data_IF_590852960206
#
_entry.id   IF_590852960206
#
_cell.length_a   1.000
_cell.length_b   1.000
_cell.length_c   1.000
_cell.angle_alpha   90.00
_cell.angle_beta   90.00
_cell.angle_gamma   90.00
#
_symmetry.space_group_name_H-M   'P 1'
#
loop_
_entity.id
_entity.type
_entity.pdbx_description
1 polymer ?
#
# COMPACT_ATOMS: atom_id res chain seq x y z
N UNK A 1 47.79 55.33 -26.99
CA UNK A 1 47.08 56.05 -26.82
C UNK A 1 46.35 55.83 -25.63
N UNK A 2 46.29 56.72 -24.72
CA UNK A 2 45.70 56.44 -23.48
C UNK A 2 44.15 56.73 -23.13
N UNK A 3 43.50 55.92 -21.96
CA UNK A 3 42.91 55.89 -20.77
C UNK A 3 41.73 54.94 -20.35
N UNK A 4 42.31 54.00 -19.10
CA UNK A 4 42.18 54.74 -17.60
C UNK A 4 40.59 55.09 -17.36
N UNK A 5 40.00 54.13 -16.21
CA UNK A 5 39.93 54.59 -14.71
C UNK A 5 39.12 53.36 -14.80
N UNK A 6 39.29 52.38 -13.27
CA UNK A 6 40.05 53.22 -12.33
C UNK A 6 38.50 52.63 -11.09
N UNK A 7 38.91 51.65 -10.05
CA UNK A 7 37.82 50.87 -9.54
C UNK A 7 38.04 52.26 -7.59
N UNK A 8 36.99 52.18 -7.09
CA UNK A 8 37.27 51.39 -5.31
C UNK A 8 36.83 50.59 -4.98
N UNK A 9 37.72 50.19 -4.03
CA UNK A 9 36.91 48.98 -2.93
C UNK A 9 36.85 50.25 -2.01
N UNK A 10 35.67 50.11 -1.15
CA UNK A 10 35.26 50.05 0.04
C UNK A 10 35.42 49.06 1.13
N UNK A 11 35.74 48.89 1.66
CA UNK A 11 35.90 48.33 3.26
C UNK A 11 34.52 48.91 4.43
N UNK A 12 33.61 47.72 5.07
CA UNK A 12 33.26 48.26 6.60
C UNK A 12 32.36 46.77 6.92
N UNK A 13 33.51 46.20 7.89
CA UNK A 13 33.40 46.19 9.06
C UNK A 13 32.25 45.47 9.91
N UNK A 14 32.72 44.23 10.82
CA UNK A 14 31.88 43.52 11.95
C UNK A 14 31.37 43.99 13.01
N UNK A 15 30.19 43.25 13.64
CA UNK A 15 29.58 43.21 14.99
C UNK A 15 29.17 44.46 15.78
N UNK A 16 27.68 44.13 16.54
CA UNK A 16 27.29 42.90 17.41
C UNK A 16 25.87 42.79 17.28
N UNK A 17 25.15 41.52 17.66
CA UNK A 17 24.16 41.30 18.59
C UNK A 17 23.27 42.41 19.31
N UNK A 18 21.72 42.32 19.35
CA UNK A 18 21.05 42.27 20.17
C UNK A 18 20.69 41.24 20.80
N UNK A 19 20.69 40.60 22.14
CA UNK A 19 20.04 39.54 22.92
C UNK A 19 18.76 40.03 23.55
N UNK A 20 17.28 39.20 23.31
CA UNK A 20 16.32 39.22 23.98
C UNK A 20 15.92 37.90 24.85
N UNK A 21 16.00 38.30 26.06
CA UNK A 21 15.69 37.68 27.18
C UNK A 21 14.59 37.31 27.73
N UNK A 22 13.98 35.79 27.22
CA UNK A 22 12.34 35.64 27.82
C UNK A 22 12.65 34.59 28.35
N UNK A 23 12.31 34.37 29.67
CA UNK A 23 12.37 33.25 31.05
C UNK A 23 11.32 31.73 30.56
N UNK A 24 11.92 30.32 29.95
CA UNK A 24 11.57 29.30 30.17
C UNK A 24 11.71 28.49 31.83
N UNK A 25 10.03 28.54 32.10
CA UNK A 25 10.11 27.61 33.40
C UNK A 25 10.95 26.43 33.45
N UNK A 26 11.71 26.17 34.18
CA UNK A 26 12.24 24.57 34.23
C UNK A 26 11.55 23.59 35.22
N UNK A 27 11.07 22.49 34.50
CA UNK A 27 10.98 21.36 35.65
C UNK A 27 11.35 20.37 35.42
N UNK A 28 12.23 19.73 36.03
CA UNK A 28 12.52 18.29 36.27
C UNK A 28 11.81 17.29 36.69
N UNK A 29 11.60 16.65 35.78
CA UNK A 29 11.53 15.16 36.40
C UNK A 29 12.44 13.83 36.21
N UNK A 30 13.17 13.51 36.74
CA UNK A 30 13.56 12.45 36.94
C UNK A 30 13.25 11.21 36.61
N UNK A 31 14.75 10.10 35.67
CA UNK A 31 14.70 8.78 35.75
C UNK A 31 13.95 7.61 36.34
N UNK A 32 13.54 6.65 35.79
CA UNK A 32 14.38 5.76 36.97
C UNK A 32 14.71 4.22 35.81
N UNK A 33 15.98 4.28 36.22
CA UNK A 33 16.55 3.12 35.93
C UNK A 33 16.40 1.41 35.26
N UNK A 34 17.37 1.12 34.35
CA UNK A 34 17.24 -0.16 33.67
C UNK A 34 17.29 -1.48 34.50
N UNK A 35 17.12 -2.71 33.94
CA UNK A 35 17.54 -4.02 34.27
C UNK A 35 16.18 -4.64 33.60
N UNK A 36 16.71 -6.46 33.33
CA UNK A 36 17.27 -6.76 32.26
C UNK A 36 16.25 -8.17 31.28
N UNK A 37 17.04 -8.50 30.67
CA UNK A 37 16.79 -9.25 29.65
C UNK A 37 16.80 -10.65 30.22
N UNK A 38 15.36 -11.81 29.55
CA UNK A 38 15.79 -12.98 29.86
C UNK A 38 14.90 -13.44 28.41
N UNK A 39 15.89 -14.29 27.95
CA UNK A 39 15.74 -14.94 26.31
C UNK A 39 15.44 -16.70 27.33
N UNK A 40 14.97 -17.61 26.55
CA UNK A 40 14.53 -18.87 26.74
C UNK A 40 12.99 -19.47 26.70
N UNK A 41 12.40 -19.82 26.06
CA UNK A 41 12.66 -21.32 24.77
C UNK A 41 11.91 -22.59 24.47
N UNK A 42 11.96 -22.82 23.06
CA UNK A 42 10.99 -23.71 22.80
C UNK A 42 9.80 -24.61 23.70
N UNK A 43 8.94 -25.57 23.93
CA UNK A 43 8.34 -26.34 24.48
C UNK A 43 6.92 -27.04 23.99
N UNK A 44 6.46 -28.11 23.41
CA UNK A 44 5.28 -28.44 23.30
C UNK A 44 5.05 -29.80 24.05
N UNK A 45 3.48 -30.69 24.19
CA UNK A 45 3.28 -31.95 24.44
C UNK A 45 2.73 -32.03 26.08
N UNK A 46 2.12 -33.01 26.25
CA UNK A 46 0.53 -32.67 26.80
C UNK A 46 -0.52 -33.05 27.94
N UNK A 47 -1.68 -32.86 27.11
CA UNK A 47 -2.42 -33.75 27.99
C UNK A 47 -2.42 -34.39 29.51
N UNK A 48 -3.73 -33.84 30.33
CA UNK A 48 -4.69 -34.90 30.88
C UNK A 48 -5.94 -34.21 32.11
N UNK A 49 -6.53 -35.09 32.02
CA UNK A 49 -8.20 -34.76 32.14
C UNK A 49 -8.39 -34.66 34.06
N UNK A 50 -9.31 -33.67 34.54
CA UNK A 50 -10.59 -34.10 35.32
C UNK A 50 -11.05 -32.73 35.50
N UNK A 51 -12.29 -32.15 35.61
CA UNK A 51 -13.79 -32.79 35.85
C UNK A 51 -13.69 -32.02 37.10
N UNK A 52 -14.96 -31.19 36.58
CA UNK A 52 -15.94 -30.48 37.96
C UNK A 52 -16.95 -29.92 37.23
N UNK A 53 -18.29 -29.75 37.15
CA UNK A 53 -19.71 -29.19 36.71
C UNK A 53 -20.00 -27.78 37.44
N UNK A 54 -19.72 -26.97 36.92
CA UNK A 54 -21.51 -26.15 37.72
C UNK A 54 -22.20 -25.27 36.79
N UNK A 55 -23.34 -25.66 36.37
CA UNK A 55 -24.38 -25.17 35.69
C UNK A 55 -25.06 -23.81 36.42
N UNK A 56 -24.92 -22.63 35.49
CA UNK A 56 -25.38 -22.04 36.06
C UNK A 56 -26.67 -21.13 35.12
N UNK A 57 -27.80 -21.43 35.12
CA UNK A 57 -29.06 -20.76 34.09
C UNK A 57 -28.80 -19.55 34.05
N UNK A 58 -28.84 -18.48 33.14
CA UNK A 58 -29.56 -17.22 32.80
C UNK A 58 -30.13 -17.20 31.80
N UNK A 59 -31.37 -17.03 31.23
CA UNK A 59 -31.97 -16.68 29.87
C UNK A 59 -32.03 -15.60 29.77
N UNK A 60 -31.81 -15.32 28.67
CA UNK A 60 -31.66 -13.78 27.83
C UNK A 60 -31.42 -14.13 26.40
N UNK A 61 -32.91 -14.09 26.02
CA UNK A 61 -33.42 -14.74 24.54
C UNK A 61 -32.18 -13.08 23.85
N UNK A 62 -31.44 -13.72 22.72
CA UNK A 62 -30.28 -13.10 22.09
C UNK A 62 -31.69 -13.56 20.68
N UNK A 63 -31.77 -12.66 19.97
CA UNK A 63 -32.34 -13.11 18.49
C UNK A 63 -30.56 -12.98 18.05
N UNK A 64 -30.92 -14.32 17.46
CA UNK A 64 -29.60 -15.39 16.10
C UNK A 64 -29.69 -14.44 15.15
N UNK A 65 -29.00 -13.45 14.86
CA UNK A 65 -28.31 -13.11 13.85
C UNK A 65 -26.93 -14.04 13.57
N UNK A 66 -27.18 -15.15 12.81
CA UNK A 66 -26.37 -15.65 12.56
C UNK A 66 -25.18 -14.56 11.66
N UNK A 67 -24.30 -15.25 11.85
CA UNK A 67 -23.43 -14.21 11.45
C UNK A 67 -22.85 -15.26 9.94
N UNK A 68 -22.65 -14.36 8.97
CA UNK A 68 -22.28 -15.11 7.55
C UNK A 68 -21.30 -15.84 7.39
N UNK A 69 -21.10 -17.29 7.24
CA UNK A 69 -20.60 -18.59 7.14
C UNK A 69 -19.23 -18.38 6.70
N UNK A 70 -18.34 -16.99 6.12
CA UNK A 70 -17.71 -16.03 5.80
C UNK A 70 -16.75 -16.03 6.98
N UNK A 71 -17.43 -15.28 7.88
CA UNK A 71 -17.20 -14.42 9.09
C UNK A 71 -15.96 -15.24 10.25
N UNK A 72 -16.83 -16.38 9.96
CA UNK A 72 -16.14 -17.37 11.22
C UNK A 72 -15.09 -18.29 10.83
N UNK A 73 -15.01 -18.74 9.49
CA UNK A 73 -13.93 -19.15 8.93
C UNK A 73 -12.43 -18.00 8.79
N UNK A 74 -13.11 -17.13 8.44
CA UNK A 74 -11.74 -15.99 8.80
C UNK A 74 -11.37 -16.24 9.86
N UNK A 75 -11.59 -16.54 11.02
CA UNK A 75 -10.67 -16.85 12.33
C UNK A 75 -9.95 -18.05 12.82
N UNK A 76 -10.00 -18.92 11.47
CA UNK A 76 -8.95 -20.04 11.43
C UNK A 76 -7.66 -20.23 10.35
N UNK A 77 -7.67 -19.51 9.46
CA UNK A 77 -6.68 -18.77 8.07
C UNK A 77 -6.24 -17.81 8.40
N UNK A 78 -4.67 -18.07 8.88
CA UNK A 78 -3.67 -17.30 8.46
C UNK A 78 -3.80 -16.22 7.44
N UNK A 79 -3.76 -15.06 7.19
CA UNK A 79 -4.61 -14.15 5.90
C UNK A 79 -3.34 -14.30 4.63
N UNK A 80 -2.75 -15.24 4.69
CA UNK A 80 -1.41 -15.17 3.87
C UNK A 80 -1.26 -16.74 3.06
N UNK A 81 -2.53 -17.26 3.55
CA UNK A 81 -3.29 -18.89 2.83
C UNK A 81 -4.49 -18.66 2.28
N UNK A 82 -5.54 -17.46 2.41
CA UNK A 82 -6.28 -17.64 2.12
C UNK A 82 -6.18 -16.74 0.28
N UNK A 83 -7.12 -17.40 -0.67
CA UNK A 83 -6.57 -17.41 -1.86
C UNK A 83 -7.01 -16.38 -2.61
N UNK A 84 -6.52 -15.63 -3.38
CA UNK A 84 -6.87 -14.13 -3.95
C UNK A 84 -7.97 -14.42 -4.51
N UNK A 85 -8.98 -13.15 -4.49
CA UNK A 85 -10.38 -13.37 -5.17
C UNK A 85 -11.61 -13.72 -4.76
N UNK A 86 -10.90 -14.80 -3.37
CA UNK A 86 -11.97 -15.61 -2.21
C UNK A 86 -13.21 -14.67 -2.09
N UNK A 87 -14.13 -15.04 -1.34
CA UNK A 87 -14.69 -14.09 -0.46
C UNK A 87 -14.22 -13.56 0.87
N UNK A 88 -13.57 -14.54 1.75
CA UNK A 88 -12.55 -14.67 2.85
C UNK A 88 -11.32 -13.24 2.38
N UNK A 89 -10.72 -13.18 1.01
CA UNK A 89 -10.26 -12.45 0.66
C UNK A 89 -10.68 -10.95 0.39
N UNK A 90 -11.86 -10.63 0.35
CA UNK A 90 -12.68 -9.66 0.11
C UNK A 90 -13.11 -9.13 1.44
N UNK A 91 -13.36 -10.03 2.43
CA UNK A 91 -13.74 -9.77 3.77
C UNK A 91 -12.42 -9.31 4.68
N UNK A 92 -10.94 -9.81 4.33
CA UNK A 92 -9.93 -9.50 4.82
C UNK A 92 -9.78 -7.98 4.52
N UNK A 93 -10.23 -7.44 2.83
CA UNK A 93 -9.84 -5.91 2.83
C UNK A 93 -10.80 -4.90 3.02
N UNK A 94 -12.25 -5.46 3.47
CA UNK A 94 -13.00 -4.51 3.36
C UNK A 94 -12.65 -3.43 4.57
N UNK A 95 -11.88 -3.71 5.47
CA UNK A 95 -11.02 -3.22 6.81
C UNK A 95 -10.09 -2.24 7.06
N UNK A 96 -9.54 -2.07 5.14
CA UNK A 96 -8.23 -1.94 4.95
C UNK A 96 -8.00 -1.08 3.52
N UNK A 97 -7.15 -0.39 3.72
CA UNK A 97 -6.58 0.66 2.84
C UNK A 97 -5.69 -0.36 2.27
N UNK A 98 -5.98 -0.77 0.49
CA UNK A 98 -4.71 -1.59 0.20
C UNK A 98 -4.13 -0.75 -1.10
N UNK A 99 -2.67 -1.44 -0.74
CA UNK A 99 -1.83 -0.64 -1.45
C UNK A 99 -2.05 -0.17 -3.19
N UNK A 100 -3.16 -1.23 -4.10
CA UNK A 100 -4.06 -0.79 -4.91
C UNK A 100 -4.95 0.46 -5.21
N UNK A 101 -5.06 0.82 -4.17
CA UNK A 101 -6.00 2.46 -4.04
C UNK A 101 -5.03 3.12 -3.52
N UNK A 102 -3.80 3.12 -3.41
CA UNK A 102 -3.02 3.79 -2.41
C UNK A 102 -3.00 5.39 -3.61
N UNK A 103 -2.40 5.20 -5.42
CA UNK A 103 -2.95 6.16 -6.09
C UNK A 103 -4.31 7.16 -5.75
N UNK A 104 -5.38 6.40 -5.31
CA UNK A 104 -6.46 6.78 -5.70
C UNK A 104 -6.47 7.77 -3.89
N UNK A 105 -6.62 7.27 -2.78
CA UNK A 105 -6.30 7.51 -2.07
C UNK A 105 -5.53 9.22 -1.71
N UNK A 106 -4.18 9.09 -2.66
CA UNK A 106 -3.09 9.99 -2.83
C UNK A 106 -3.59 11.24 -3.28
N UNK A 107 -5.02 10.57 -4.37
CA UNK A 107 -4.88 12.05 -5.27
C UNK A 107 -5.16 12.29 -7.03
N UNK A 108 -4.41 11.02 -7.43
CA UNK A 108 -4.09 11.48 -8.21
C UNK A 108 -4.56 11.23 -9.39
N UNK A 109 -5.58 10.83 -9.19
CA UNK A 109 -7.21 10.94 -10.35
C UNK A 109 -7.50 11.97 -10.49
N UNK A 110 -8.31 12.41 -11.58
CA UNK A 110 -9.11 13.50 -11.59
C UNK A 110 -10.45 13.48 -10.70
N UNK A 111 -11.09 14.40 -10.69
CA UNK A 111 -12.24 13.85 -10.35
C UNK A 111 -12.80 13.51 -9.12
N UNK A 112 -13.66 12.99 -9.03
CA UNK A 112 -14.35 12.48 -7.08
C UNK A 112 -13.75 11.46 -7.07
N UNK A 113 -12.83 10.48 -7.68
CA UNK A 113 -12.43 9.09 -7.61
C UNK A 113 -12.10 8.72 -6.09
N UNK A 114 -11.06 9.84 -5.47
CA UNK A 114 -10.75 9.72 -4.19
C UNK A 114 -11.85 9.65 -3.00
N UNK A 115 -12.80 10.89 -3.52
CA UNK A 115 -14.16 10.55 -2.79
C UNK A 115 -15.34 9.34 -2.77
N UNK A 116 -15.06 8.99 -4.06
CA UNK A 116 -15.53 7.11 -4.20
C UNK A 116 -14.88 6.52 -3.43
N UNK A 117 -13.45 6.62 -3.18
CA UNK A 117 -12.93 5.18 -2.52
C UNK A 117 -13.56 5.98 -1.17
N UNK A 118 -13.67 6.73 -0.64
CA UNK A 118 -13.38 7.20 1.09
C UNK A 118 -15.13 6.82 0.83
N UNK A 119 -16.21 6.47 0.03
CA UNK A 119 -17.52 6.31 0.61
C UNK A 119 -17.93 4.71 0.28
N UNK A 120 -16.74 4.10 -0.58
CA UNK A 120 -16.70 3.13 -0.42
C UNK A 120 -16.07 1.98 0.77
N UNK A 121 -15.18 2.67 1.64
CA UNK A 121 -14.39 2.46 2.44
C UNK A 121 -15.57 2.81 3.81
N UNK A 122 -16.05 3.96 3.59
CA UNK A 122 -17.20 4.37 4.68
C UNK A 122 -18.73 2.99 4.72
N UNK A 123 -19.38 3.83 4.13
CA UNK A 123 -20.52 3.05 3.55
C UNK A 123 -20.67 1.67 2.99
N UNK A 124 -19.22 1.09 2.57
CA UNK A 124 -19.38 -0.38 1.81
C UNK A 124 -19.05 -0.21 0.30
N UNK A 125 -19.23 -0.91 -0.26
CA UNK A 125 -19.60 -1.25 -1.72
C UNK A 125 -21.01 -0.84 -1.84
N UNK A 126 -21.40 0.11 -2.10
CA UNK A 126 -22.42 0.04 -3.00
C UNK A 126 -22.77 -0.25 -4.24
N UNK A 127 -24.00 -0.83 -4.84
CA UNK A 127 -23.78 -1.07 -6.24
C UNK A 127 -23.71 -0.52 -7.03
N UNK A 128 -22.62 0.34 -6.92
CA UNK A 128 -21.91 1.44 -8.19
C UNK A 128 -21.80 0.21 -9.23
N UNK A 129 -22.79 0.30 -10.28
CA UNK A 129 -22.91 0.01 -11.59
C UNK A 129 -21.30 0.64 -12.54
N UNK A 130 -20.24 -0.61 -11.95
CA UNK A 130 -18.83 0.07 -12.58
C UNK A 130 -19.20 -0.33 -14.09
N UNK A 131 -19.06 0.59 -14.60
CA UNK A 131 -18.96 1.34 -16.08
C UNK A 131 -18.38 -0.31 -17.04
N UNK A 132 -19.07 -0.85 -18.03
CA UNK A 132 -19.05 -1.84 -18.66
C UNK A 132 -17.21 -2.26 -18.99
N UNK A 133 -16.77 -0.78 -19.50
CA UNK A 133 -15.40 -0.71 -19.51
C UNK A 133 -14.25 -1.33 -18.38
N UNK A 134 -14.52 -0.78 -17.30
CA UNK A 134 -14.07 -1.09 -15.85
C UNK A 134 -13.76 -2.55 -15.82
N UNK A 135 -15.01 -3.39 -15.92
CA UNK A 135 -15.73 -4.45 -15.63
C UNK A 135 -14.37 -5.07 -16.22
N UNK A 136 -14.49 -5.12 -17.73
CA UNK A 136 -13.92 -5.69 -19.03
C UNK A 136 -12.36 -5.52 -18.40
N UNK A 137 -11.88 -4.46 -18.04
CA UNK A 137 -10.54 -3.96 -17.50
C UNK A 137 -9.45 -4.73 -16.52
N UNK A 138 -10.70 -5.15 -15.31
CA UNK A 138 -11.05 -6.18 -14.41
C UNK A 138 -10.58 -7.31 -14.62
N UNK A 139 -11.50 -7.91 -15.63
CA UNK A 139 -11.56 -9.28 -16.01
C UNK A 139 -10.25 -9.55 -16.86
N UNK A 140 -10.07 -8.53 -17.60
CA UNK A 140 -8.78 -8.82 -18.61
C UNK A 140 -7.36 -9.42 -17.51
N UNK A 141 -7.49 -8.29 -16.62
CA UNK A 141 -6.12 -8.48 -15.93
C UNK A 141 -6.30 -10.08 -14.81
N UNK A 142 -7.82 -10.08 -14.63
CA UNK A 142 -8.07 -11.36 -13.81
C UNK A 142 -7.54 -12.66 -14.91
N UNK A 143 -8.11 -12.79 -15.57
CA UNK A 143 -8.06 -14.05 -16.71
C UNK A 143 -6.58 -14.51 -17.16
N UNK A 144 -5.78 -13.27 -17.57
CA UNK A 144 -4.36 -13.20 -18.41
C UNK A 144 -3.31 -13.21 -17.05
N UNK A 145 -3.39 -12.89 -15.55
CA UNK A 145 -2.44 -13.05 -14.35
C UNK A 145 -1.54 -14.75 -14.53
N UNK A 146 -2.23 -15.44 -14.48
CA UNK A 146 -1.83 -16.78 -14.39
C UNK A 146 -0.77 -17.07 -16.08
N UNK A 147 -1.12 -16.64 -16.69
CA UNK A 147 -0.39 -16.50 -18.28
C UNK A 147 0.73 -15.95 -17.99
N UNK A 148 0.65 -14.28 -17.40
CA UNK A 148 1.19 -13.65 -17.50
C UNK A 148 2.89 -14.10 -16.14
N UNK A 149 2.24 -14.99 -15.18
CA UNK A 149 3.35 -15.26 -14.63
C UNK A 149 3.85 -16.52 -15.09
N UNK A 150 3.35 -17.05 -16.00
CA UNK A 150 4.16 -18.55 -16.23
C UNK A 150 5.39 -17.63 -17.40
N UNK A 151 4.97 -17.00 -18.48
CA UNK A 151 5.70 -16.01 -18.62
C UNK A 151 6.97 -15.42 -18.73
N UNK A 152 6.63 -14.64 -17.23
CA UNK A 152 7.41 -14.18 -16.50
C UNK A 152 8.67 -15.54 -16.17
N UNK A 153 7.84 -16.50 -15.50
CA UNK A 153 8.99 -17.80 -14.92
C UNK A 153 9.57 -18.12 -16.36
N UNK A 154 9.08 -18.67 -17.17
CA UNK A 154 9.72 -18.86 -18.62
C UNK A 154 10.72 -17.77 -18.91
N UNK A 155 10.79 -16.58 -19.04
CA UNK A 155 11.88 -15.66 -19.11
C UNK A 155 12.75 -15.55 -18.21
N UNK A 156 12.63 -15.74 -16.97
CA UNK A 156 13.55 -15.22 -15.64
C UNK A 156 14.09 -16.17 -15.35
N UNK A 157 13.38 -17.68 -15.36
CA UNK A 157 14.02 -18.51 -14.78
C UNK A 157 13.80 -18.86 -13.48
N UNK A 158 13.21 -17.63 -12.76
CA UNK A 158 12.40 -17.53 -11.28
C UNK A 158 11.40 -17.91 -11.25
N UNK A 159 11.70 -18.59 -10.20
CA UNK A 159 10.49 -19.53 -9.18
C UNK A 159 9.53 -18.58 -8.57
N UNK A 160 8.17 -18.43 -8.54
CA UNK A 160 7.36 -17.53 -8.44
C UNK A 160 6.38 -18.41 -7.23
N UNK A 161 6.77 -18.24 -5.90
CA UNK A 161 5.23 -18.76 -4.83
C UNK A 161 4.63 -17.35 -4.50
N UNK A 162 3.45 -17.72 -4.16
CA UNK A 162 1.76 -17.17 -4.17
C UNK A 162 2.22 -16.69 -2.61
N UNK A 163 1.16 -15.75 -2.49
CA UNK A 163 0.37 -15.13 -1.38
C UNK A 163 -0.57 -14.50 -1.17
N UNK A 164 -1.29 -14.85 -0.59
CA UNK A 164 -2.73 -13.93 -0.45
C UNK A 164 -3.02 -12.96 -0.19
N UNK A 165 -3.10 -12.40 1.25
CA UNK A 165 -3.15 -10.91 1.80
C UNK A 165 -2.04 -11.21 2.56
N UNK A 166 -1.08 -9.94 3.10
CA UNK A 166 -0.52 -9.15 3.86
C UNK A 166 -1.31 -8.44 4.34
N UNK A 167 -1.02 -8.06 5.98
CA UNK A 167 -1.49 -7.17 6.85
C UNK A 167 -0.04 -6.71 7.55
N UNK A 168 0.32 -5.17 7.31
CA UNK A 168 1.43 -4.27 8.05
C UNK A 168 1.64 -5.37 9.14
N UNK A 169 2.90 -5.77 10.02
CA UNK A 169 3.30 -6.67 10.79
C UNK A 169 3.33 -5.42 11.75
N UNK A 170 3.66 -4.26 12.17
CA UNK A 170 3.29 -3.76 12.91
C UNK A 170 2.08 -2.94 13.22
N UNK A 171 1.29 -3.45 14.72
CA UNK A 171 -0.01 -3.17 14.93
C UNK A 171 -0.69 -1.62 14.52
N UNK A 172 0.28 -0.80 14.48
CA UNK A 172 -0.38 0.75 14.30
C UNK A 172 -0.74 0.59 13.05
N UNK A 173 0.18 0.08 11.77
CA UNK A 173 -0.44 0.28 10.59
C UNK A 173 -1.32 -1.60 10.22
N UNK A 174 -1.75 -1.75 10.70
CA UNK A 174 -3.30 -2.83 10.76
C UNK A 174 -4.21 -2.41 10.03
N UNK A 175 -4.29 -1.44 9.86
CA UNK A 175 -5.17 -0.25 8.58
C UNK A 175 -4.62 -0.30 7.29
N UNK A 176 -3.45 -1.09 7.00
CA UNK A 176 -3.09 -1.13 5.50
C UNK A 176 -2.78 -2.72 5.06
N UNK A 177 -3.07 -2.96 3.93
CA UNK A 177 -2.98 -4.18 3.47
C UNK A 177 -2.63 -4.56 2.27
N UNK A 178 -1.94 -5.68 1.61
CA UNK A 178 -1.19 -5.84 0.52
C UNK A 178 -1.54 -7.11 -0.23
N UNK A 179 -1.91 -7.67 -1.75
CA UNK A 179 -1.84 -8.75 -2.05
C UNK A 179 -0.95 -8.55 -3.29
N UNK A 180 0.52 -9.12 -2.84
CA UNK A 180 1.63 -9.23 -4.60
C UNK A 180 0.56 -10.39 -5.06
N UNK A 181 1.28 -10.45 -6.24
CA UNK A 181 0.58 -11.27 -7.37
C UNK A 181 1.86 -12.13 -7.30
N UNK A 182 2.95 -12.02 -6.69
CA UNK A 182 3.93 -12.94 -6.02
C UNK A 182 5.21 -13.03 -5.45
N UNK A 183 5.62 -13.51 -4.93
CA UNK A 183 6.77 -13.79 -4.03
C UNK A 183 8.13 -14.14 -4.42
N UNK A 184 9.26 -13.52 -4.73
CA UNK A 184 10.44 -14.22 -5.65
C UNK A 184 11.59 -14.39 -4.46
N UNK A 185 12.51 -15.60 -4.84
CA UNK A 185 13.22 -15.95 -3.62
C UNK A 185 12.63 -16.16 -2.13
N UNK A 186 14.06 -16.30 -1.76
CA UNK A 186 13.68 -16.93 -0.36
C UNK A 186 13.95 -15.25 1.06
N UNK A 187 13.94 -15.03 1.81
CA UNK A 187 14.40 -14.36 3.17
C UNK A 187 15.43 -14.38 3.20
N UNK A 188 16.04 -13.03 3.62
CA UNK A 188 15.44 -11.66 3.50
C UNK A 188 16.02 -11.15 1.86
N UNK A 189 16.77 -11.90 1.29
CA UNK A 189 17.21 -11.59 -0.22
C UNK A 189 15.80 -11.60 -1.15
N UNK A 190 14.96 -11.91 -1.06
CA UNK A 190 13.86 -12.10 -1.70
C UNK A 190 12.83 -10.79 -2.02
N UNK A 191 11.76 -10.70 -3.13
CA UNK A 191 11.25 -9.64 -3.56
C UNK A 191 10.11 -10.15 -4.06
N UNK A 192 9.48 -9.36 -4.60
CA UNK A 192 7.59 -8.86 -5.06
C UNK A 192 7.76 -9.06 -6.18
N UNK A 193 6.76 -9.98 -6.78
CA UNK A 193 6.13 -9.46 -8.38
C UNK A 193 4.89 -8.78 -8.23
N UNK A 194 4.72 -7.94 -8.95
CA UNK A 194 3.51 -7.52 -9.15
C UNK A 194 3.05 -7.70 -10.53
N UNK A 195 2.48 -8.10 -11.60
CA UNK A 195 1.96 -8.39 -12.20
C UNK A 195 0.66 -7.38 -13.19
N UNK A 196 0.95 -6.93 -14.41
CA UNK A 196 0.11 -5.78 -14.94
C UNK A 196 -0.32 -6.36 -16.66
N UNK A 197 -1.70 -6.93 -16.27
CA UNK A 197 -2.42 -6.53 -17.74
C UNK A 197 -2.99 -5.84 -18.58
N UNK A 198 -1.88 -4.49 -19.20
CA UNK A 198 -3.40 -3.19 -19.62
C UNK A 198 -4.46 -4.07 -20.50
N UNK A 199 -5.44 -2.97 -20.19
CA UNK A 199 -6.42 -3.62 -21.11
C UNK A 199 -6.50 -2.33 -22.41
N UNK A 200 -5.26 -1.32 -22.20
CA UNK A 200 -5.46 -0.42 -23.40
C UNK A 200 -6.97 0.42 -24.18
N UNK A 201 -7.19 0.64 -23.21
CA UNK A 201 -8.62 1.37 -23.57
C UNK A 201 -9.42 0.86 -24.37
N UNK A 202 -9.48 -0.80 -24.08
CA UNK A 202 -10.91 -1.60 -24.81
C UNK A 202 -10.30 -2.84 -25.65
N UNK A 203 -8.70 -2.22 -26.02
CA UNK A 203 -7.72 -2.84 -26.70
C UNK A 203 -6.43 -3.27 -26.94
N UNK A 204 -7.07 -4.45 -26.11
CA UNK A 204 -5.59 -4.93 -25.31
C UNK A 204 -4.60 -5.64 -26.44
N UNK A 205 -5.38 -6.32 -27.78
CA UNK A 205 -4.39 -6.65 -28.71
C UNK A 205 -3.84 -5.80 -28.98
N UNK A 206 -4.40 -4.22 -28.89
CA UNK A 206 -2.90 -3.81 -29.31
C UNK A 206 -2.28 -3.40 -28.51
N UNK A 207 -1.62 -3.52 -27.33
CA UNK A 207 -1.23 -3.07 -26.17
C UNK A 207 0.62 -3.37 -25.90
N UNK A 208 1.06 -2.48 -26.30
CA UNK A 208 2.61 -2.80 -25.98
C UNK A 208 2.62 -2.67 -24.67
N UNK A 209 4.31 -3.68 -24.59
CA UNK A 209 5.17 -3.68 -23.26
C UNK A 209 5.38 -1.90 -22.96
N UNK A 210 5.85 -1.47 -21.50
CA UNK A 210 5.52 -0.53 -21.22
C UNK A 210 7.56 0.16 -21.59
N UNK A 211 7.55 1.14 -22.34
CA UNK A 211 9.28 1.78 -22.58
C UNK A 211 9.96 2.07 -20.76
N UNK A 212 9.28 2.50 -19.88
CA UNK A 212 9.22 3.20 -18.66
C UNK A 212 7.99 3.14 -18.03
N UNK A 213 8.82 3.01 -16.86
CA UNK A 213 7.75 2.23 -15.53
C UNK A 213 6.52 3.38 -15.06
N UNK A 214 5.18 3.06 -15.22
CA UNK A 214 3.93 4.04 -15.11
C UNK A 214 4.09 4.51 -13.61
N UNK A 215 4.41 5.75 -13.42
CA UNK A 215 4.62 6.81 -12.19
C UNK A 215 2.76 6.13 -11.04
N UNK A 216 2.34 5.84 -11.80
CA UNK A 216 0.86 5.67 -11.35
C UNK A 216 1.03 4.46 -10.17
N UNK A 217 1.95 3.55 -10.24
CA UNK A 217 2.32 2.73 -9.80
C UNK A 217 3.21 2.47 -8.53
N UNK A 218 3.74 3.60 -8.33
CA UNK A 218 4.95 3.54 -7.70
C UNK A 218 3.92 3.50 -5.93
N UNK A 219 3.41 4.26 -6.01
CA UNK A 219 2.42 4.24 -4.33
C UNK A 219 2.34 2.53 -3.81
N UNK A 220 2.10 1.86 -4.88
CA UNK A 220 1.41 0.84 -4.68
C UNK A 220 2.64 -0.08 -4.64
N UNK A 221 3.78 -0.53 -5.50
CA UNK A 221 4.90 -1.14 -5.48
C UNK A 221 6.02 -0.64 -4.36
N UNK A 222 5.84 0.58 -3.51
CA UNK A 222 6.32 1.01 -2.42
C UNK A 222 5.70 0.34 -0.91
N UNK A 223 4.54 0.59 -1.40
CA UNK A 223 3.30 0.45 -0.16
C UNK A 223 3.54 -1.44 -0.02
N UNK A 224 3.74 -1.73 -0.97
CA UNK A 224 3.79 -3.86 -0.97
C UNK A 224 5.12 -4.15 -0.20
N UNK A 225 6.48 -3.45 -0.68
CA UNK A 225 7.76 -3.68 -0.23
C UNK A 225 7.66 -2.84 1.36
N UNK A 226 6.80 -2.17 1.73
CA UNK A 226 6.51 -1.52 3.14
C UNK A 226 5.77 -2.72 4.26
N UNK A 227 4.66 -2.99 3.70
CA UNK A 227 3.72 -4.38 4.01
C UNK A 227 4.66 -5.28 4.57
N UNK A 228 4.94 -6.01 3.52
CA UNK A 228 6.05 -7.23 3.49
C UNK A 228 7.31 -7.17 3.87
N UNK A 229 7.70 -5.99 4.59
CA UNK A 229 9.61 -6.21 4.42
C UNK A 229 10.10 -6.72 3.55
N UNK A 230 10.67 -5.88 2.60
CA UNK A 230 11.06 -6.09 1.07
C UNK A 230 11.69 -5.38 0.81
N UNK A 231 12.73 -5.38 0.09
CA UNK A 231 13.84 -4.42 0.05
C UNK A 231 13.33 -3.89 -1.72
N UNK A 232 13.06 -4.57 -2.61
CA UNK A 232 12.42 -4.83 -4.13
C UNK A 232 11.41 -4.90 -4.43
N UNK A 233 10.54 -4.67 -5.71
CA UNK A 233 9.77 -5.64 -6.34
C UNK A 233 10.28 -5.40 -7.75
N UNK A 234 9.91 -6.36 -8.73
CA UNK A 234 9.71 -6.28 -9.90
C UNK A 234 8.07 -6.22 -9.93
N UNK A 235 7.82 -5.12 -10.85
CA UNK A 235 6.67 -4.68 -11.43
C UNK A 235 6.96 -5.15 -13.25
N UNK A 236 5.98 -6.40 -13.31
CA UNK A 236 5.38 -6.97 -15.08
C UNK A 236 4.86 -6.34 -15.91
N UNK A 237 4.81 -6.20 -16.70
CA UNK A 237 3.74 -5.63 -17.43
C UNK A 237 4.16 -6.43 -18.84
N UNK A 238 2.89 -7.36 -18.77
CA UNK A 238 2.48 -8.14 -19.69
C UNK A 238 1.36 -7.85 -20.67
N UNK A 239 1.59 -8.26 -22.03
CA UNK A 239 0.54 -7.59 -23.16
C UNK A 239 0.79 -8.91 -24.36
N UNK A 240 -0.23 -9.33 -25.17
CA UNK A 240 -0.59 -9.95 -26.12
C UNK A 240 0.90 -9.76 -26.91
N UNK A 241 1.22 -8.57 -27.27
CA UNK A 241 2.52 -8.39 -27.99
C UNK A 241 4.06 -8.32 -27.26
N UNK A 242 3.91 -8.79 -26.15
CA UNK A 242 5.33 -8.74 -25.35
C UNK A 242 5.07 -8.48 -24.35
N UNK A 243 6.74 -8.48 -23.20
CA UNK A 243 6.41 -8.21 -21.78
C UNK A 243 7.73 -6.74 -21.58
N UNK A 244 7.54 -6.40 -20.18
CA UNK A 244 8.90 -5.98 -19.79
C UNK A 244 8.86 -5.83 -18.64
N UNK A 245 10.28 -5.62 -17.71
CA UNK A 245 10.13 -6.54 -15.98
C UNK A 245 10.90 -5.21 -15.50
N UNK A 246 9.91 -4.21 -15.03
CA UNK A 246 10.99 -3.15 -14.15
C UNK A 246 11.11 -3.51 -12.75
N UNK A 247 12.64 -3.29 -12.31
CA UNK A 247 12.92 -3.56 -10.08
C UNK A 247 12.97 -2.08 -10.29
N UNK A 248 12.57 -2.01 -9.00
CA UNK A 248 12.08 -1.12 -8.16
C UNK A 248 12.74 -1.50 -6.56
N UNK A 249 13.68 -0.61 -6.33
CA UNK A 249 14.25 -0.42 -4.70
C UNK A 249 13.03 0.20 -3.55
N UNK A 250 12.75 -0.39 -2.46
CA UNK A 250 12.51 0.52 -1.68
C UNK A 250 13.03 1.54 -1.50
N UNK A 251 12.13 2.78 -1.39
CA UNK A 251 12.56 4.60 -1.05
C UNK A 251 11.33 4.13 0.55
N UNK A 252 12.47 4.81 1.98
CA UNK A 252 11.67 5.15 2.98
C UNK A 252 11.50 6.33 2.85
N UNK A 253 12.10 7.28 2.28
CA UNK A 253 11.61 8.56 2.02
C UNK A 253 10.44 9.03 1.19
N UNK A 254 10.07 8.37 -0.10
CA UNK A 254 8.83 8.51 -0.57
C UNK A 254 7.55 7.72 -0.03
N UNK A 255 8.29 6.42 0.85
CA UNK A 255 7.13 5.82 2.14
C UNK A 255 6.87 6.69 3.04
N UNK A 256 7.73 7.49 3.51
CA UNK A 256 7.12 8.35 4.70
C UNK A 256 6.37 9.75 3.85
N UNK A 257 6.32 10.50 2.85
CA UNK A 257 5.78 11.23 2.38
C UNK A 257 4.23 10.98 2.11
N UNK A 258 4.16 9.54 1.34
CA UNK A 258 3.16 8.50 0.71
C UNK A 258 2.22 8.27 2.17
N UNK A 259 2.80 7.81 3.14
CA UNK A 259 1.66 7.68 4.58
C UNK A 259 1.70 8.46 5.52
N UNK A 260 2.19 9.69 5.38
CA UNK A 260 1.39 11.26 5.66
C UNK A 260 -0.08 10.95 5.32
N UNK A 261 0.45 11.36 3.90
CA UNK A 261 -1.11 11.53 3.44
C UNK A 261 -2.09 10.69 3.33
N UNK A 262 -2.22 8.62 3.21
CA UNK A 262 -2.49 7.87 3.66
C UNK A 262 -3.47 7.77 4.77
N UNK A 263 -2.50 8.35 5.99
CA UNK A 263 -2.61 8.30 7.33
C UNK A 263 -3.76 9.60 7.88
N UNK A 264 -4.08 10.57 6.82
CA UNK A 264 -4.53 11.40 6.83
C UNK A 264 -6.07 10.88 6.50
N UNK A 265 -5.85 10.44 4.99
CA UNK A 265 -7.22 9.87 4.68
C UNK A 265 -7.42 8.75 5.10
N UNK A 266 -6.87 7.98 6.18
CA UNK A 266 -7.82 6.79 6.78
C UNK A 266 -8.23 7.61 7.87
N UNK A 267 -7.37 7.99 8.77
CA UNK A 267 -7.38 8.21 10.26
C UNK A 267 -8.62 9.36 10.02
N UNK A 268 -8.04 10.81 9.37
CA UNK A 268 -8.91 12.20 9.15
C UNK A 268 -10.03 12.17 8.46
N UNK A 269 -10.19 11.35 7.94
CA UNK A 269 -11.71 11.22 7.25
C UNK A 269 -12.12 9.84 6.78
N UNK A 270 -12.00 8.40 6.79
CA UNK A 270 -12.67 7.37 6.69
C UNK A 270 -12.78 6.88 8.00
N UNK A 271 -12.72 7.16 9.63
CA UNK A 271 -12.33 6.59 10.47
C UNK A 271 -13.37 7.15 11.48
N UNK A 272 -13.47 8.79 11.37
CA UNK A 272 -14.40 9.19 12.24
C UNK A 272 -15.69 9.39 11.06
N UNK A 273 -16.04 9.51 9.65
CA UNK A 273 -16.84 8.83 9.31
C UNK A 273 -17.74 7.97 9.56
N UNK A 274 -16.98 6.53 9.61
CA UNK A 274 -17.36 5.29 9.67
C UNK A 274 -18.22 5.37 11.42
N UNK A 275 -17.22 6.16 12.47
CA UNK A 275 -18.07 6.02 13.64
C UNK A 275 -19.53 6.85 13.59
N UNK A 276 -19.54 7.71 12.68
CA UNK A 276 -20.74 8.29 12.87
C UNK A 276 -21.82 7.38 12.08
N UNK A 277 -21.70 6.91 11.55
CA UNK A 277 -22.33 6.11 10.21
C UNK A 277 -22.60 4.68 11.42
N UNK A 278 -22.06 4.34 12.26
CA UNK A 278 -22.46 2.83 13.59
C UNK A 278 -23.70 3.83 14.29
N UNK A 279 -23.56 5.54 14.47
CA UNK A 279 -24.54 5.76 15.33
C UNK A 279 -25.76 6.28 14.11
N UNK A 280 -25.56 5.90 13.33
CA UNK A 280 -26.96 6.34 12.43
C UNK A 280 -26.84 7.91 12.13
N UNK A 281 -25.97 8.78 11.84
CA UNK A 281 -25.48 10.01 11.48
C UNK A 281 -25.34 9.53 9.91
N UNK A 282 -25.39 9.41 9.31
CA UNK A 282 -24.67 9.44 7.81
C UNK A 282 -24.76 11.08 6.98
N UNK A 283 -25.57 11.77 7.63
CA UNK A 283 -25.83 13.14 6.64
C UNK A 283 -24.35 13.92 7.49
N UNK A 284 -24.32 13.62 8.99
CA UNK A 284 -23.08 14.30 9.60
C UNK A 284 -21.74 13.65 9.20
N UNK A 285 -21.29 12.08 8.76
CA UNK A 285 -20.87 11.69 7.82
C UNK A 285 -19.78 11.93 7.15
N UNK A 286 -20.72 13.00 6.03
CA UNK A 286 -20.55 13.68 4.96
C UNK A 286 -19.26 14.38 4.84
N UNK A 287 -19.82 15.03 6.14
CA UNK A 287 -18.43 16.45 6.53
C UNK A 287 -16.81 16.19 6.64
N UNK A 288 -16.47 14.54 7.11
CA UNK A 288 -15.31 13.78 6.71
C UNK A 288 -15.50 13.24 4.85
N UNK A 289 -15.58 13.80 4.31
CA UNK A 289 -15.54 13.70 2.58
C UNK A 289 -13.96 14.33 2.20
N UNK A 290 -13.44 13.70 1.61
CA UNK A 290 -11.90 14.41 1.17
C UNK A 290 -11.82 14.96 0.22
N UNK A 291 -11.09 16.45 0.12
CA UNK A 291 -10.70 16.91 -1.09
C UNK A 291 -10.34 15.80 -1.99
N UNK A 292 -10.29 16.38 -3.16
CA UNK A 292 -10.26 15.66 -4.65
C UNK A 292 -8.70 15.50 -4.43
N UNK A 293 -7.66 16.83 -4.05
CA UNK A 293 -6.90 16.74 -3.73
C UNK A 293 -5.92 16.69 -2.75
N UNK A 294 -4.95 16.23 -2.07
CA UNK A 294 -4.26 16.70 -0.71
C UNK A 294 -3.50 17.70 -1.17
N UNK A 295 -3.04 18.17 -0.24
CA UNK A 295 -1.97 19.51 -0.35
C UNK A 295 -0.59 18.91 -0.38
N UNK A 296 -0.17 17.45 -0.19
CA UNK A 296 0.94 17.07 -0.81
C UNK A 296 1.03 16.31 -2.12
N UNK A 297 -0.68 15.87 -2.50
CA UNK A 297 -0.72 15.57 -3.94
C UNK A 297 0.11 15.93 -5.12
N UNK A 298 0.37 16.93 -5.41
CA UNK A 298 1.49 17.33 -6.18
C UNK A 298 2.93 16.81 -5.97
N UNK A 299 3.16 16.94 -4.99
CA UNK A 299 4.87 16.83 -4.27
C UNK A 299 4.84 15.10 -4.72
N UNK A 300 4.03 14.27 -4.12
CA UNK A 300 3.92 13.10 -4.74
C UNK A 300 3.86 12.29 -5.60
N UNK A 301 3.29 13.12 -6.40
CA UNK A 301 3.37 12.35 -8.13
C UNK A 301 4.64 13.35 -8.58
N UNK A 302 5.28 14.09 -8.67
CA UNK A 302 6.67 14.63 -9.01
C UNK A 302 7.61 13.49 -8.46
N UNK A 303 7.53 12.44 -6.92
CA UNK A 303 8.50 12.01 -6.66
C UNK A 303 7.93 10.44 -6.92
N UNK A 304 6.90 10.43 -7.65
CA UNK A 304 6.68 8.91 -7.99
C UNK A 304 7.26 9.10 -9.55
N UNK A 305 7.03 9.65 -9.99
CA UNK A 305 7.51 10.23 -11.22
C UNK A 305 9.22 9.79 -11.59
N UNK A 306 10.15 10.76 -10.48
CA UNK A 306 11.10 10.71 -10.35
C UNK A 306 11.77 9.29 -9.84
N UNK A 307 11.23 8.66 -9.04
CA UNK A 307 11.49 7.31 -8.83
C UNK A 307 10.58 6.14 -10.10
N UNK A 308 9.88 6.54 -10.76
CA UNK A 308 9.90 5.38 -11.81
C UNK A 308 10.59 5.87 -13.02
N UNK A 309 10.88 6.57 -13.59
CA UNK A 309 12.41 7.29 -14.27
C UNK A 309 13.27 6.43 -13.74
N UNK A 310 13.68 6.23 -12.62
CA UNK A 310 14.82 5.49 -12.09
C UNK A 310 14.76 4.02 -11.56
N UNK A 311 14.01 3.45 -12.32
CA UNK A 311 13.51 2.08 -12.20
C UNK A 311 14.00 1.64 -13.45
N UNK A 312 14.55 0.01 -12.77
CA UNK A 312 15.17 -0.10 -13.93
C UNK A 312 15.16 -1.14 -14.92
N UNK A 313 14.90 -0.87 -16.08
CA UNK A 313 14.19 -2.17 -16.47
C UNK A 313 15.11 -3.31 -16.80
N UNK A 314 14.91 -4.54 -16.60
CA UNK A 314 15.76 -6.06 -16.50
C UNK A 314 15.68 -6.52 -17.56
N UNK A 315 14.46 -6.74 -18.36
CA UNK A 315 13.83 -7.66 -19.60
C UNK A 315 13.10 -7.04 -20.44
N UNK A 316 12.54 -7.35 -21.44
CA UNK A 316 11.90 -6.50 -22.67
C UNK A 316 11.92 -7.44 -23.70
N UNK A 317 10.78 -7.70 -23.79
CA UNK A 317 10.13 -9.09 -24.66
C UNK A 317 9.15 -8.19 -25.80
N UNK A 318 9.27 -8.35 -26.77
CA UNK A 318 8.66 -7.86 -28.05
C UNK A 318 8.88 -9.07 -29.63
N UNK A 319 7.37 -9.46 -29.77
CA UNK A 319 7.17 -10.86 -30.26
C UNK A 319 8.05 -12.18 -30.29
N UNK A 320 8.34 -12.32 -28.61
CA UNK A 320 9.22 -13.76 -28.20
C UNK A 320 10.80 -13.00 -28.60
N UNK A 321 11.50 -11.92 -29.08
CA UNK A 321 12.59 -11.05 -28.50
C UNK A 321 13.15 -10.96 -27.51
N UNK A 322 13.20 -11.50 -27.02
CA UNK A 322 13.76 -11.09 -24.93
C UNK A 322 15.53 -10.46 -25.25
N UNK A 323 15.36 -9.62 -24.90
CA UNK A 323 16.48 -8.53 -24.91
C UNK A 323 16.89 -8.53 -22.83
N UNK A 324 17.52 -8.46 -22.42
CA UNK A 324 18.08 -8.46 -21.20
C UNK A 324 19.06 -6.79 -21.03
N UNK A 325 18.85 -6.35 -19.98
CA UNK A 325 19.10 -4.94 -19.53
C UNK A 325 20.37 -4.90 -18.33
N UNK A 326 21.54 -4.72 -18.44
CA UNK A 326 22.34 -4.60 -17.60
C UNK A 326 21.84 -4.06 -15.94
#
# INVERSE_FOLDING_TARGET
MFNHCAVPYLFRTLLPIPTAFRSTVRVRLTSPAFLPSRRNFEGYIPQSCSGSSLQIYSQSSLLSLSPSSALVVSSQLNSSDVAQRSEEWFALRKDKLTTSTFSTALGFWAGNRRSELWSEKVFGSTEIKLEDAARSAMNWGTVNESVAIEQYTSITGRSVGSLGFAVHTEANFGWLGASPDGVLGCDPDGGILEVKCPFNKGKPELALPWRAMPYYYMPQVQGLMEIMGRDWVELYCWTPNGSSVFRVPRDRGYWELIHEVLRDFWWGNVMPARELVLLGKEAEARSFEPQPKHRLTNLVIFRSRKLASEAKLLCKDIGGHVEFFP
#
